data_IF_001530423480
#
_entry.id   IF_001530423480
#
_cell.length_a   1.000
_cell.length_b   1.000
_cell.length_c   1.000
_cell.angle_alpha   90.00
_cell.angle_beta   90.00
_cell.angle_gamma   90.00
#
_symmetry.space_group_name_H-M   'P 1'
#
loop_
_entity.id
_entity.type
_entity.pdbx_description
1 polymer ?
#
# COMPACT_ATOMS: atom_id res chain seq x y z
N UNK A 1 -13.25 -2.66 -9.47
CA UNK A 1 -13.10 -2.25 -8.60
C UNK A 1 -13.94 -0.68 -9.07
N UNK A 2 -15.35 -0.49 -9.15
CA UNK A 2 -15.28 0.88 -9.31
C UNK A 2 -15.44 2.05 -8.39
N UNK A 3 -15.66 3.47 -8.60
CA UNK A 3 -15.63 4.90 -7.93
C UNK A 3 -16.58 4.56 -6.50
N UNK A 4 -17.58 4.13 -6.88
CA UNK A 4 -18.53 3.57 -5.43
C UNK A 4 -18.26 2.94 -4.81
N UNK A 5 -17.27 1.41 -4.68
CA UNK A 5 -16.87 0.61 -3.94
C UNK A 5 -15.65 1.48 -3.34
N UNK A 6 -14.85 2.20 -4.15
CA UNK A 6 -13.92 3.54 -3.41
C UNK A 6 -14.22 4.02 -2.43
N UNK A 7 -15.40 4.94 -2.09
CA UNK A 7 -16.18 5.60 -1.57
C UNK A 7 -16.59 4.89 -0.23
N UNK A 8 -17.19 3.35 -0.74
CA UNK A 8 -17.62 2.50 0.47
C UNK A 8 -16.11 1.77 1.29
N UNK A 9 -14.92 1.68 0.94
CA UNK A 9 -13.70 1.48 1.63
C UNK A 9 -13.66 2.46 2.37
N UNK A 10 -13.89 3.85 2.15
CA UNK A 10 -13.14 5.07 2.48
C UNK A 10 -14.36 5.49 3.80
N UNK A 11 -15.73 5.16 3.72
CA UNK A 11 -16.90 5.34 4.55
C UNK A 11 -16.63 4.75 5.72
N UNK A 12 -16.26 3.03 5.34
CA UNK A 12 -15.90 1.76 6.40
C UNK A 12 -15.21 2.52 7.37
N UNK A 13 -14.02 2.86 6.77
CA UNK A 13 -12.59 3.31 7.31
C UNK A 13 -12.82 4.54 8.44
N UNK A 14 -13.61 5.54 8.05
CA UNK A 14 -13.95 7.02 8.90
C UNK A 14 -15.25 6.32 9.81
N UNK A 15 -16.32 5.33 9.28
CA UNK A 15 -16.60 4.98 10.40
C UNK A 15 -16.14 4.03 11.35
N UNK A 16 -15.11 3.38 11.29
CA UNK A 16 -14.22 2.67 12.54
C UNK A 16 -12.94 3.19 12.98
N UNK A 17 -12.59 4.61 12.65
CA UNK A 17 -11.51 5.38 13.25
C UNK A 17 -12.47 5.82 14.74
N UNK A 18 -11.28 6.07 15.61
CA UNK A 18 -11.22 6.24 17.09
C UNK A 18 -12.48 7.82 17.01
N UNK A 19 -13.58 7.30 17.92
CA UNK A 19 -14.25 8.68 17.57
C UNK A 19 -15.39 8.87 16.27
N UNK A 20 -15.29 7.82 15.31
CA UNK A 20 -15.83 7.70 14.11
C UNK A 20 -15.90 8.79 13.49
N UNK A 21 -16.77 8.89 12.54
CA UNK A 21 -17.61 10.37 11.59
C UNK A 21 -17.54 11.65 12.11
N UNK A 22 -18.17 11.49 13.46
CA UNK A 22 -18.04 12.75 14.52
C UNK A 22 -16.90 13.35 14.53
N UNK A 23 -15.84 12.55 15.36
CA UNK A 23 -14.57 13.00 15.54
C UNK A 23 -13.98 13.71 14.10
N UNK A 24 -14.02 12.76 13.37
CA UNK A 24 -13.25 13.69 11.99
C UNK A 24 -13.77 14.82 11.34
N UNK A 25 -14.68 14.93 11.42
CA UNK A 25 -15.51 16.20 11.55
C UNK A 25 -15.69 17.04 11.94
N UNK A 26 -15.32 17.22 13.63
CA UNK A 26 -14.58 18.15 14.09
C UNK A 26 -13.16 18.33 13.69
N UNK A 27 -12.18 17.80 13.38
CA UNK A 27 -10.80 17.30 12.83
C UNK A 27 -10.81 18.46 11.60
N UNK A 28 -11.77 18.62 10.78
CA UNK A 28 -12.22 19.06 9.77
C UNK A 28 -12.91 20.45 9.65
N UNK A 29 -13.19 20.70 10.61
CA UNK A 29 -13.98 22.18 10.75
C UNK A 29 -15.35 21.70 10.30
N UNK A 30 -15.81 20.83 10.53
CA UNK A 30 -17.05 20.29 10.04
C UNK A 30 -18.20 19.70 10.77
N UNK A 31 -19.89 20.30 10.34
CA UNK A 31 -20.76 19.71 11.46
C UNK A 31 -20.82 17.91 10.96
N UNK A 32 -21.07 17.13 12.13
CA UNK A 32 -20.95 15.68 12.17
C UNK A 32 -22.13 15.17 10.59
N UNK A 33 -23.26 15.94 10.64
CA UNK A 33 -24.52 15.44 9.98
C UNK A 33 -24.12 15.79 8.34
N UNK A 34 -23.25 16.91 7.67
CA UNK A 34 -22.51 17.18 6.69
C UNK A 34 -21.33 16.50 6.53
N UNK A 35 -20.67 15.78 7.20
CA UNK A 35 -19.91 15.29 6.78
C UNK A 35 -19.95 13.59 6.64
N UNK A 36 -20.98 13.33 7.44
CA UNK A 36 -21.62 11.60 7.30
C UNK A 36 -22.49 12.12 5.89
N UNK A 37 -23.21 12.63 5.51
CA UNK A 37 -23.76 12.52 4.41
C UNK A 37 -23.26 12.98 3.46
N UNK A 38 -21.89 13.70 3.29
CA UNK A 38 -21.21 13.29 2.36
C UNK A 38 -19.89 12.75 1.80
N UNK A 39 -20.10 11.19 3.17
CA UNK A 39 -19.26 9.60 2.74
C UNK A 39 -20.63 8.80 2.50
N UNK A 40 -21.67 9.34 2.98
CA UNK A 40 -22.69 8.27 2.07
C UNK A 40 -22.83 7.85 0.88
N UNK A 41 -23.09 7.00 0.75
CA UNK A 41 -22.41 6.48 -0.66
C UNK A 41 -24.25 6.36 -1.25
N UNK A 42 -24.99 5.88 -0.43
CA UNK A 42 -26.33 5.72 -0.79
C UNK A 42 -27.28 7.37 -0.76
N UNK A 43 -26.45 8.51 -0.87
CA UNK A 43 -27.31 10.24 -0.92
C UNK A 43 -26.51 10.07 -2.08
N UNK A 44 -27.55 10.32 -3.14
CA UNK A 44 -27.61 10.88 -4.39
C UNK A 44 -26.69 12.01 -4.55
N UNK A 45 -26.83 12.78 -3.61
CA UNK A 45 -26.45 14.69 -3.65
C UNK A 45 -25.12 14.25 -3.07
N UNK A 46 -24.64 13.27 -2.37
CA UNK A 46 -23.04 13.11 -1.57
C UNK A 46 -22.13 14.28 -2.47
N UNK A 47 -21.54 15.35 -2.07
CA UNK A 47 -20.40 15.89 -2.59
C UNK A 47 -18.92 15.95 -1.40
N UNK A 48 -18.45 14.51 -1.25
CA UNK A 48 -17.14 14.63 -0.87
C UNK A 48 -16.05 15.13 -1.56
N UNK A 49 -15.62 16.63 -1.30
CA UNK A 49 -14.76 17.32 -2.39
C UNK A 49 -13.41 16.38 -1.82
N UNK A 50 -12.76 16.63 -3.49
CA UNK A 50 -10.96 16.35 -3.36
C UNK A 50 -10.42 16.22 -2.04
N UNK A 51 -9.89 17.41 -1.70
CA UNK A 51 -9.08 18.11 -0.93
C UNK A 51 -9.77 17.27 0.90
N UNK A 52 -11.11 17.07 1.01
CA UNK A 52 -11.67 16.18 1.94
C UNK A 52 -11.65 14.64 2.38
N UNK A 53 -11.77 14.11 0.73
CA UNK A 53 -11.12 12.99 0.83
C UNK A 53 -9.51 12.55 0.78
N UNK A 54 -8.82 13.64 0.14
CA UNK A 54 -7.44 13.07 0.63
C UNK A 54 -6.95 13.32 2.52
N UNK A 55 -7.23 14.10 3.11
CA UNK A 55 -7.53 14.46 4.51
C UNK A 55 -8.29 13.26 5.13
N UNK A 56 -9.23 12.40 4.71
CA UNK A 56 -9.46 11.71 5.69
C UNK A 56 -8.83 10.52 5.38
N UNK A 57 -8.44 10.25 4.06
CA UNK A 57 -7.58 9.31 3.68
C UNK A 57 -6.48 8.95 4.45
N UNK A 58 -6.07 10.19 4.82
CA UNK A 58 -4.33 10.36 4.92
C UNK A 58 -4.68 10.30 6.80
N UNK A 59 -5.88 10.95 7.47
CA UNK A 59 -5.99 10.85 8.73
C UNK A 59 -6.49 9.44 8.84
N UNK A 60 -7.33 8.59 8.52
CA UNK A 60 -7.72 7.05 8.79
C UNK A 60 -6.73 6.57 8.21
N UNK A 61 -5.60 6.72 7.55
CA UNK A 61 -4.25 5.90 6.90
C UNK A 61 -4.96 4.75 6.36
N UNK A 62 -5.86 5.32 5.37
CA UNK A 62 -6.90 4.05 4.92
C UNK A 62 -5.68 3.48 3.15
N UNK A 63 -5.38 2.97 3.74
CA UNK A 63 -4.20 2.37 2.80
C UNK A 63 -5.17 1.37 2.00
N UNK A 64 -5.73 0.30 2.18
CA UNK A 64 -7.19 -0.38 1.17
C UNK A 64 -7.70 0.63 -0.60
N UNK A 65 -8.24 1.58 0.63
CA UNK A 65 -8.49 3.23 -0.38
C UNK A 65 -7.76 3.76 -1.22
N UNK A 66 -6.76 3.71 -1.01
CA UNK A 66 -5.53 4.55 -1.70
C UNK A 66 -4.94 3.41 -2.73
N UNK A 67 -4.72 2.10 -2.27
CA UNK A 67 -4.57 1.23 -3.43
C UNK A 67 -5.62 0.96 -4.56
N UNK A 68 -6.47 0.99 -3.87
CA UNK A 68 -7.91 0.72 -4.79
C UNK A 68 -8.45 2.24 -5.93
N UNK A 69 -7.69 2.94 -5.22
CA UNK A 69 -7.50 4.20 -6.68
C UNK A 69 -6.73 4.19 -7.56
N UNK A 70 -5.35 3.84 -7.07
CA UNK A 70 -4.32 4.03 -7.66
C UNK A 70 -4.89 2.55 -9.06
N UNK A 71 -5.20 1.49 -8.70
CA UNK A 71 -5.83 0.41 -9.23
C UNK A 71 -6.53 0.73 -10.58
N UNK A 72 -7.32 1.87 -10.39
CA UNK A 72 -8.29 2.55 -11.28
C UNK A 72 -7.12 2.75 -12.85
N UNK A 73 -5.72 3.22 -12.27
CA UNK A 73 -4.89 3.60 -13.69
C UNK A 73 -3.85 2.54 -13.54
N UNK A 74 -4.39 1.60 -13.68
CA UNK A 74 -2.74 0.58 -13.66
C UNK A 74 -1.68 1.03 -12.64
N UNK A 75 -1.83 1.68 -11.59
CA UNK A 75 -0.92 1.70 -10.57
C UNK A 75 -0.76 0.92 -9.04
N UNK A 76 0.52 0.18 -9.13
CA UNK A 76 0.54 -0.01 -7.61
C UNK A 76 1.25 1.10 -6.51
N UNK A 77 0.58 0.84 -5.25
CA UNK A 77 0.99 1.94 -4.45
C UNK A 77 1.89 1.06 -3.59
N UNK A 78 3.00 1.66 -3.02
CA UNK A 78 4.31 1.21 -2.59
C UNK A 78 4.35 1.72 -1.38
N UNK A 79 4.82 1.35 -0.14
CA UNK A 79 4.84 2.36 0.93
C UNK A 79 6.50 3.01 0.54
N UNK A 80 6.99 4.19 0.79
CA UNK A 80 8.05 5.13 0.77
C UNK A 80 9.03 4.23 1.56
N UNK A 81 10.31 3.23 1.32
CA UNK A 81 11.42 2.97 1.84
C UNK A 81 11.83 3.60 2.83
N UNK A 82 12.38 3.57 3.86
CA UNK A 82 13.01 4.25 4.79
C UNK A 82 14.70 4.29 4.08
N UNK A 83 14.75 4.97 3.00
CA UNK A 83 16.21 4.99 2.46
C UNK A 83 17.14 5.58 3.37
N UNK A 84 17.91 5.28 4.01
CA UNK A 84 19.16 5.73 4.86
C UNK A 84 20.00 6.70 3.91
N UNK A 85 20.01 8.43 4.33
CA UNK A 85 20.96 9.11 4.35
C UNK A 85 22.61 7.92 4.31
N UNK A 86 22.82 7.09 4.37
CA UNK A 86 23.76 6.39 4.32
C UNK A 86 24.56 6.70 3.39
N UNK A 87 25.41 7.48 2.19
CA UNK A 87 26.20 7.56 1.03
C UNK A 87 26.58 6.69 0.92
N UNK A 88 26.01 5.28 0.71
CA UNK A 88 26.07 4.30 -0.02
C UNK A 88 26.24 5.19 -1.81
N UNK A 89 27.28 4.66 -2.12
CA UNK A 89 27.49 4.94 -3.57
C UNK A 89 26.39 4.11 -4.51
N UNK A 90 25.87 4.46 -5.49
CA UNK A 90 24.94 3.83 -6.35
C UNK A 90 25.48 2.34 -6.78
N UNK A 91 26.26 1.98 -6.90
CA UNK A 91 27.21 0.28 -7.06
C UNK A 91 26.95 -0.35 -6.24
N UNK A 92 26.98 0.44 -4.58
CA UNK A 92 26.36 -0.93 -3.78
C UNK A 92 25.39 -0.92 -3.33
N UNK A 93 24.06 -0.24 -3.89
CA UNK A 93 22.86 -0.42 -3.52
C UNK A 93 22.58 -1.54 -5.37
N UNK A 94 22.83 -1.11 -6.29
CA UNK A 94 22.93 -2.26 -7.57
C UNK A 94 23.69 -3.76 -6.98
N UNK A 95 24.42 -3.45 -6.14
CA UNK A 95 24.98 -5.28 -5.59
C UNK A 95 24.00 -5.54 -4.68
N UNK A 96 23.24 -4.86 -3.49
CA UNK A 96 22.44 -5.32 -3.28
C UNK A 96 21.20 -5.77 -4.18
N UNK A 97 21.05 -4.93 -4.44
CA UNK A 97 19.62 -5.57 -5.29
C UNK A 97 19.48 -6.59 -6.16
N UNK A 98 21.10 -7.21 -6.98
CA UNK A 98 21.68 -8.42 -7.37
C UNK A 98 21.61 -9.58 -6.19
N UNK A 99 22.27 -9.46 -5.06
CA UNK A 99 22.50 -10.34 -4.14
C UNK A 99 20.98 -10.76 -3.29
N UNK A 100 19.60 -9.91 -3.34
CA UNK A 100 18.50 -10.29 -2.77
C UNK A 100 17.69 -10.88 -4.19
N UNK A 101 18.05 -10.55 -5.33
CA UNK A 101 17.45 -11.35 -6.81
C UNK A 101 18.19 -12.78 -6.37
N UNK A 102 19.24 -12.72 -6.32
CA UNK A 102 19.74 -14.05 -6.05
C UNK A 102 19.45 -15.14 -4.91
N UNK A 103 18.98 -14.73 -3.97
CA UNK A 103 18.31 -14.99 -2.75
C UNK A 103 17.01 -15.85 -3.31
N UNK A 104 15.87 -14.56 -4.06
CA UNK A 104 14.98 -15.07 -4.25
C UNK A 104 14.68 -15.89 -5.08
N UNK A 105 15.63 -16.19 -6.29
CA UNK A 105 16.09 -16.77 -6.77
C UNK A 105 16.18 -18.76 -6.32
N UNK A 106 16.91 -18.93 -5.56
CA UNK A 106 17.16 -19.99 -4.73
C UNK A 106 16.40 -20.26 -3.86
N UNK A 107 15.12 -19.23 -3.11
CA UNK A 107 14.29 -19.95 -2.24
C UNK A 107 13.37 -20.48 -3.39
N UNK A 108 13.05 -20.10 -4.24
CA UNK A 108 12.11 -20.48 -5.19
C UNK A 108 12.72 -21.45 -5.62
N UNK A 109 14.28 -21.96 -6.11
CA UNK A 109 14.54 -23.21 -6.62
C UNK A 109 14.45 -24.33 -5.86
N UNK A 110 14.62 -24.08 -4.48
CA UNK A 110 14.66 -24.60 -3.63
C UNK A 110 13.11 -25.11 -3.33
N UNK A 111 12.20 -24.24 -3.00
CA UNK A 111 10.77 -24.63 -2.83
C UNK A 111 10.37 -25.81 -4.11
N UNK A 112 10.66 -25.55 -5.19
CA UNK A 112 10.01 -26.61 -6.41
C UNK A 112 10.73 -27.76 -6.78
N UNK A 113 12.14 -28.25 -5.67
CA UNK A 113 12.92 -28.80 -5.91
C UNK A 113 11.29 -30.19 -6.03
N UNK A 114 12.53 -31.62 -6.19
CA UNK A 114 11.74 -32.89 -6.36
C UNK A 114 11.70 -33.57 -5.36
N UNK A 115 12.10 -32.54 -3.74
CA UNK A 115 12.17 -33.19 -2.41
C UNK A 115 10.89 -31.78 -1.62
N UNK A 116 10.42 -31.08 -2.39
CA UNK A 116 9.25 -30.29 -1.75
C UNK A 116 8.23 -30.95 -1.45
N UNK A 117 7.34 -30.78 -0.04
CA UNK A 117 6.53 -31.65 0.42
C UNK A 117 5.03 -31.20 -0.31
N UNK A 118 5.32 -30.03 -1.06
CA UNK A 118 4.29 -29.84 -1.78
C UNK A 118 4.68 -30.17 -3.58
N UNK A 119 5.92 -30.27 -3.75
CA UNK A 119 6.21 -30.67 -5.19
C UNK A 119 6.80 -29.41 -5.92
N UNK A 120 5.73 -29.06 -6.99
CA UNK A 120 6.01 -27.78 -7.73
C UNK A 120 5.02 -26.55 -7.08
N UNK A 121 4.09 -26.79 -6.29
CA UNK A 121 3.27 -25.96 -5.10
C UNK A 121 3.89 -25.38 -4.37
N UNK A 122 4.22 -23.60 -3.92
CA UNK A 122 4.89 -23.35 -2.96
C UNK A 122 3.95 -23.08 -1.61
N UNK A 123 4.38 -23.71 -0.64
CA UNK A 123 3.89 -23.75 1.01
C UNK A 123 3.54 -22.34 1.19
N UNK A 124 2.60 -21.82 1.99
CA UNK A 124 2.36 -20.68 2.27
C UNK A 124 3.39 -19.87 3.23
N UNK A 125 3.96 -20.81 4.14
CA UNK A 125 5.55 -20.56 4.42
C UNK A 125 6.67 -19.73 3.29
N UNK A 126 6.70 -20.93 2.17
CA UNK A 126 7.68 -20.26 1.29
C UNK A 126 6.77 -18.90 0.42
N UNK A 127 6.05 -19.30 0.05
CA UNK A 127 4.99 -17.95 -0.32
C UNK A 127 5.35 -16.44 0.73
N UNK A 128 5.31 -16.80 1.74
CA UNK A 128 5.69 -15.18 2.68
C UNK A 128 7.32 -14.94 2.83
N UNK A 129 8.20 -16.03 2.75
CA UNK A 129 9.41 -16.32 3.03
C UNK A 129 10.26 -15.40 1.51
N UNK A 130 9.42 -15.92 0.29
CA UNK A 130 10.33 -15.19 -0.90
C UNK A 130 9.46 -13.54 -1.05
N UNK A 131 8.12 -13.89 -0.57
CA UNK A 131 7.14 -12.21 -0.75
C UNK A 131 8.02 -11.28 0.63
N UNK A 132 8.47 -11.61 1.35
CA UNK A 132 9.60 -10.62 2.13
C UNK A 132 10.62 -10.50 1.45
N UNK A 133 11.56 -11.38 1.14
CA UNK A 133 12.67 -10.70 -0.19
C UNK A 133 12.31 -10.20 -1.35
N UNK A 134 11.59 -10.60 -1.56
CA UNK A 134 10.67 -9.63 -2.78
C UNK A 134 10.88 -7.98 -2.22
N UNK A 135 9.63 -8.01 -1.22
CA UNK A 135 9.66 -6.90 -1.05
C UNK A 135 11.31 -5.94 -0.23
N UNK A 136 11.77 -6.44 0.39
CA UNK A 136 13.48 -5.99 0.28
C UNK A 136 13.96 -5.59 -1.23
N UNK A 137 13.71 -6.37 -2.18
CA UNK A 137 14.06 -6.13 -3.45
C UNK A 137 13.60 -5.12 -3.97
N UNK A 138 12.43 -4.98 -3.95
CA UNK A 138 11.33 -3.23 -4.29
C UNK A 138 11.76 -2.22 -3.42
N UNK A 139 11.95 -2.05 -2.05
CA UNK A 139 12.78 -1.32 -1.19
C UNK A 139 13.67 -0.45 -1.84
N UNK A 140 14.97 -1.85 -1.64
CA UNK A 140 16.00 -0.96 -2.32
C UNK A 140 16.12 -0.30 -3.46
N UNK A 141 15.16 -1.20 -4.95
CA UNK A 141 14.68 -0.39 -6.26
C UNK A 141 14.57 1.02 -5.94
N UNK A 142 13.47 1.01 -5.07
CA UNK A 142 13.10 2.31 -5.27
C UNK A 142 14.67 3.13 -4.53
N UNK A 143 14.74 2.87 -3.38
CA UNK A 143 16.37 3.89 -2.81
C UNK A 143 17.17 4.24 -3.82
N UNK A 144 17.55 3.07 -4.62
CA UNK A 144 18.13 3.31 -6.26
C UNK A 144 17.74 4.37 -7.04
N UNK A 145 16.52 4.26 -6.93
CA UNK A 145 15.86 5.27 -8.31
C UNK A 145 15.68 6.84 -7.97
N UNK A 146 15.76 6.72 -6.19
CA UNK A 146 15.62 8.34 -5.98
C UNK A 146 16.83 9.04 -6.11
N UNK A 147 17.94 8.23 -5.65
CA UNK A 147 19.62 8.36 -5.95
C UNK A 147 19.39 8.60 -7.21
N UNK A 148 19.07 7.82 -8.31
CA UNK A 148 19.27 8.77 -9.47
C UNK A 148 18.37 9.15 -9.95
N UNK A 149 17.97 10.24 -9.41
CA UNK A 149 17.45 11.86 -9.20
C UNK A 149 15.73 11.60 -9.69
N UNK A 150 14.96 9.76 -9.89
CA UNK A 150 13.51 9.88 -10.56
C UNK A 150 12.67 9.40 -9.35
#
# INVERSE_FOLDING_TARGET
>A
MNSKEIQKLLHRDCKNSSGGITSLAYTLEKSPNILSNKLNVDCEQNQLSFIEAIELIATVQSKKTLSAIAAQIDHIVVPMPKCADCGQDVLSRFLDIAESSGRIGKEIKSAVSSNSELGRDLSQNEKEKILAEVKQLIEQAICLKMELGQ
#
